data_IF_519881518374
#
_entry.id   IF_519881518374
#
_cell.length_a   1.000
_cell.length_b   1.000
_cell.length_c   1.000
_cell.angle_alpha   90.00
_cell.angle_beta   90.00
_cell.angle_gamma   90.00
#
_symmetry.space_group_name_H-M   'P 1'
#
loop_
_entity.id
_entity.type
_entity.pdbx_description
1 polymer ?
2 water ?
#
# COMPACT_ATOMS: atom_id res chain seq x y z
N UNK A 3 26.66 -11.67 1.03
CA UNK A 3 26.61 -10.36 0.40
C UNK A 3 25.47 -10.30 -0.61
N UNK A 4 24.57 -9.33 -0.43
CA UNK A 4 23.45 -9.14 -1.34
C UNK A 4 23.27 -7.65 -1.61
N UNK A 5 22.63 -7.36 -2.74
CA UNK A 5 22.10 -6.03 -3.03
C UNK A 5 20.59 -6.02 -2.81
N UNK A 6 20.11 -4.96 -2.16
CA UNK A 6 18.70 -4.64 -2.11
C UNK A 6 18.42 -3.64 -3.23
N UNK A 7 17.69 -4.06 -4.24
CA UNK A 7 17.34 -3.17 -5.34
C UNK A 7 15.97 -2.55 -5.06
N UNK A 8 15.90 -1.22 -5.08
CA UNK A 8 14.69 -0.48 -4.77
C UNK A 8 14.35 0.41 -5.94
N UNK A 9 13.07 0.42 -6.31
CA UNK A 9 12.55 1.31 -7.33
C UNK A 9 11.49 2.18 -6.64
N UNK A 10 11.77 3.47 -6.54
CA UNK A 10 10.84 4.45 -5.96
C UNK A 10 10.19 5.21 -7.09
N UNK A 11 8.89 5.50 -6.96
CA UNK A 11 8.19 6.29 -7.97
C UNK A 11 6.97 6.96 -7.37
N UNK A 12 6.59 8.09 -7.96
CA UNK A 12 5.39 8.85 -7.59
C UNK A 12 4.26 8.32 -8.46
N UNK A 13 3.30 7.62 -7.84
CA UNK A 13 2.32 6.82 -8.59
C UNK A 13 1.20 7.64 -9.21
N UNK A 14 1.01 8.91 -8.80
CA UNK A 14 -0.01 9.76 -9.39
C UNK A 14 -1.37 9.71 -8.70
N UNK A 15 -1.54 8.83 -7.71
CA UNK A 15 -2.77 8.79 -6.93
C UNK A 15 -2.94 10.03 -6.08
N UNK A 16 -1.83 10.58 -5.58
CA UNK A 16 -1.88 11.66 -4.61
C UNK A 16 -0.62 12.49 -4.79
N UNK A 17 -0.73 13.79 -4.51
CA UNK A 17 0.45 14.63 -4.54
C UNK A 17 1.42 14.21 -3.45
N UNK A 18 2.70 14.30 -3.76
CA UNK A 18 3.77 14.02 -2.81
C UNK A 18 4.24 15.36 -2.25
N UNK A 19 4.12 15.53 -0.94
CA UNK A 19 4.57 16.74 -0.26
C UNK A 19 6.11 16.76 -0.14
N UNK A 20 6.65 17.97 0.09
CA UNK A 20 8.10 18.09 0.26
C UNK A 20 8.59 17.31 1.47
N UNK A 21 7.84 17.34 2.56
CA UNK A 21 8.24 16.59 3.74
C UNK A 21 8.20 15.09 3.49
N UNK A 22 7.27 14.62 2.67
CA UNK A 22 7.30 13.20 2.30
C UNK A 22 8.55 12.88 1.49
N UNK A 23 8.91 13.77 0.55
CA UNK A 23 10.14 13.59 -0.20
C UNK A 23 11.36 13.57 0.73
N UNK A 24 11.40 14.46 1.73
CA UNK A 24 12.55 14.48 2.61
C UNK A 24 12.60 13.24 3.49
N UNK A 25 11.44 12.76 3.91
CA UNK A 25 11.44 11.57 4.76
C UNK A 25 11.93 10.35 3.99
N UNK A 26 11.55 10.21 2.72
CA UNK A 26 12.05 9.08 1.94
C UNK A 26 13.54 9.25 1.67
N UNK A 27 13.97 10.45 1.30
CA UNK A 27 15.41 10.71 1.15
C UNK A 27 16.18 10.39 2.42
N UNK A 28 15.61 10.71 3.58
CA UNK A 28 16.32 10.42 4.83
C UNK A 28 16.42 8.91 5.08
N UNK A 29 15.36 8.16 4.78
CA UNK A 29 15.37 6.71 4.95
C UNK A 29 16.42 6.09 4.04
N UNK A 30 16.46 6.53 2.78
CA UNK A 30 17.47 6.07 1.84
C UNK A 30 18.85 6.44 2.33
N UNK A 31 19.02 7.69 2.78
CA UNK A 31 20.37 8.14 3.05
C UNK A 31 20.95 7.54 4.31
N UNK A 32 20.11 6.91 5.15
CA UNK A 32 20.61 6.18 6.30
C UNK A 32 21.51 5.02 5.90
N UNK A 33 21.45 4.59 4.63
CA UNK A 33 22.30 3.52 4.09
C UNK A 33 23.22 4.03 2.99
N UNK A 34 23.43 5.34 2.89
CA UNK A 34 24.35 5.92 1.92
C UNK A 34 25.43 6.66 2.70
N UNK A 35 26.62 6.07 2.78
CA UNK A 35 27.72 6.74 3.46
C UNK A 35 28.28 7.87 2.59
N UNK A 36 29.25 8.59 3.14
CA UNK A 36 29.89 9.67 2.41
C UNK A 36 30.64 9.13 1.20
N UNK A 37 31.04 7.86 1.21
CA UNK A 37 31.77 7.30 0.08
C UNK A 37 30.86 7.11 -1.13
N UNK A 38 29.59 6.79 -0.92
CA UNK A 38 28.69 6.42 -2.03
C UNK A 38 27.79 7.58 -2.42
N UNK A 39 28.40 8.73 -2.73
CA UNK A 39 27.60 9.89 -3.11
C UNK A 39 26.66 9.60 -4.29
N UNK A 40 27.02 8.64 -5.15
CA UNK A 40 26.21 8.43 -6.34
C UNK A 40 24.81 7.90 -5.98
N UNK A 41 24.68 7.18 -4.87
CA UNK A 41 23.40 6.68 -4.38
C UNK A 41 22.58 7.73 -3.63
N UNK A 42 23.15 8.88 -3.28
CA UNK A 42 22.49 9.77 -2.33
C UNK A 42 21.16 10.27 -2.86
N UNK A 43 20.16 10.30 -1.98
CA UNK A 43 18.84 10.79 -2.32
C UNK A 43 18.71 12.27 -2.03
N UNK A 44 18.22 13.01 -3.01
CA UNK A 44 17.73 14.37 -2.78
C UNK A 44 16.22 14.34 -2.56
N UNK A 45 15.70 15.44 -2.04
CA UNK A 45 14.25 15.58 -1.89
C UNK A 45 13.61 16.18 -3.13
N UNK A 46 13.92 15.62 -4.31
CA UNK A 46 13.40 16.11 -5.58
C UNK A 46 12.78 14.97 -6.39
N UNK A 47 11.92 15.36 -7.35
CA UNK A 47 11.35 14.39 -8.26
C UNK A 47 12.44 13.66 -9.05
N UNK A 48 13.40 14.41 -9.60
CA UNK A 48 14.46 13.81 -10.41
C UNK A 48 15.19 12.75 -9.62
N UNK A 49 15.43 13.01 -8.33
CA UNK A 49 16.20 12.09 -7.50
C UNK A 49 15.38 10.89 -7.04
N UNK A 50 14.06 11.06 -6.83
CA UNK A 50 13.24 10.03 -6.20
C UNK A 50 12.20 9.39 -7.12
N UNK A 51 11.73 10.07 -8.16
CA UNK A 51 10.58 9.60 -8.92
C UNK A 51 11.06 8.83 -10.14
N UNK A 52 11.09 7.51 -10.03
CA UNK A 52 11.43 6.67 -11.15
C UNK A 52 12.90 6.30 -11.16
N UNK A 53 13.48 5.96 -10.01
CA UNK A 53 14.91 5.71 -9.89
C UNK A 53 15.19 4.39 -9.19
N UNK A 54 16.12 3.63 -9.75
CA UNK A 54 16.66 2.44 -9.09
C UNK A 54 17.85 2.82 -8.22
N UNK A 55 17.97 2.14 -7.06
CA UNK A 55 19.14 2.22 -6.19
C UNK A 55 19.44 0.84 -5.63
N UNK A 56 20.72 0.46 -5.62
CA UNK A 56 21.14 -0.89 -5.24
C UNK A 56 22.08 -0.79 -4.06
N UNK A 57 21.64 -1.25 -2.90
CA UNK A 57 22.39 -1.13 -1.66
C UNK A 57 23.06 -2.47 -1.33
N UNK A 58 24.36 -2.44 -1.10
CA UNK A 58 25.09 -3.63 -0.67
C UNK A 58 24.83 -3.93 0.80
N UNK A 59 24.66 -5.22 1.11
CA UNK A 59 24.39 -5.66 2.47
C UNK A 59 25.07 -7.01 2.70
N UNK A 60 25.37 -7.29 3.97
CA UNK A 60 25.82 -8.61 4.43
C UNK A 60 24.69 -9.25 5.22
N UNK A 61 24.13 -10.35 4.69
CA UNK A 61 22.93 -10.87 5.32
C UNK A 61 23.20 -11.56 6.66
N UNK A 62 24.43 -11.50 7.16
CA UNK A 62 24.68 -11.88 8.54
C UNK A 62 24.25 -10.80 9.51
N UNK A 63 24.02 -9.63 9.03
CA UNK A 63 23.49 -8.53 9.81
C UNK A 63 22.00 -8.36 9.58
N UNK A 64 21.26 -7.92 10.59
CA UNK A 64 19.85 -7.58 10.40
C UNK A 64 19.62 -6.24 9.71
N UNK A 65 20.69 -5.56 9.27
CA UNK A 65 20.56 -4.22 8.71
C UNK A 65 19.69 -4.18 7.47
N UNK A 67 17.27 -6.15 6.62
CA UNK A 67 15.87 -6.40 6.96
C UNK A 67 15.23 -5.19 7.61
N UNK A 68 15.97 -4.47 8.47
CA UNK A 68 15.40 -3.30 9.15
C UNK A 68 15.19 -2.15 8.18
N UNK A 69 16.09 -2.01 7.20
CA UNK A 69 15.95 -1.00 6.15
C UNK A 69 14.77 -1.31 5.24
N UNK A 70 14.62 -2.58 4.83
CA UNK A 70 13.45 -3.00 4.08
C UNK A 70 12.16 -2.81 4.88
N UNK A 71 12.21 -3.01 6.20
CA UNK A 71 11.04 -2.75 7.03
C UNK A 71 10.70 -1.27 7.07
N UNK A 72 11.71 -0.40 7.24
CA UNK A 72 11.44 1.04 7.24
C UNK A 72 10.91 1.50 5.90
N UNK A 73 11.43 0.95 4.81
CA UNK A 73 10.92 1.32 3.49
C UNK A 73 9.46 0.92 3.34
N UNK A 74 9.15 -0.35 3.66
CA UNK A 74 7.79 -0.85 3.53
C UNK A 74 6.82 -0.01 4.34
N UNK A 75 7.17 0.28 5.60
CA UNK A 75 6.30 1.06 6.46
C UNK A 75 6.06 2.45 5.88
N UNK A 76 7.09 3.07 5.31
CA UNK A 76 6.91 4.37 4.68
C UNK A 76 5.96 4.29 3.50
N UNK A 77 6.20 3.34 2.59
CA UNK A 77 5.36 3.22 1.40
C UNK A 77 3.90 2.95 1.76
N UNK A 78 3.66 2.20 2.84
CA UNK A 78 2.29 1.87 3.24
C UNK A 78 1.54 3.12 3.71
N UNK A 79 2.22 4.02 4.42
CA UNK A 79 1.55 5.19 4.97
C UNK A 79 1.48 6.37 3.99
N UNK A 80 2.23 6.35 2.89
CA UNK A 80 2.27 7.47 1.96
C UNK A 80 1.57 7.06 0.67
N UNK A 81 0.34 7.55 0.47
CA UNK A 81 -0.45 7.09 -0.68
C UNK A 81 0.15 7.49 -2.03
N UNK A 82 1.06 8.47 -2.07
CA UNK A 82 1.53 8.98 -3.35
C UNK A 82 2.77 8.33 -3.89
N UNK A 83 3.40 7.49 -3.09
CA UNK A 83 4.72 6.92 -3.41
C UNK A 83 4.59 5.40 -3.47
N UNK A 84 5.14 4.81 -4.52
CA UNK A 84 5.25 3.36 -4.64
C UNK A 84 6.71 2.96 -4.46
N UNK A 85 6.93 1.83 -3.80
CA UNK A 85 8.26 1.27 -3.65
C UNK A 85 8.22 -0.21 -3.98
N UNK A 86 9.01 -0.61 -4.98
CA UNK A 86 9.33 -2.01 -5.28
C UNK A 86 10.74 -2.36 -4.80
N UNK A 87 10.86 -3.55 -4.25
CA UNK A 87 12.11 -4.00 -3.65
C UNK A 87 12.39 -5.43 -4.13
N UNK A 88 13.62 -5.65 -4.61
CA UNK A 88 14.10 -6.97 -5.00
C UNK A 88 15.45 -7.22 -4.33
N UNK A 89 15.84 -8.50 -4.26
CA UNK A 89 17.15 -8.86 -3.73
C UNK A 89 17.89 -9.69 -4.77
N UNK A 90 19.20 -9.50 -4.82
CA UNK A 90 20.06 -10.22 -5.75
C UNK A 90 21.40 -10.45 -5.09
N UNK A 91 22.05 -11.54 -5.48
CA UNK A 91 23.36 -11.90 -4.96
C UNK A 91 24.42 -10.94 -5.49
N UNK A 92 25.32 -10.50 -4.60
CA UNK A 92 26.34 -9.54 -5.01
C UNK A 92 27.21 -10.10 -6.12
N UNK A 93 27.59 -11.38 -6.05
CA UNK A 93 28.36 -11.98 -7.12
C UNK A 93 27.58 -11.95 -8.44
N UNK A 94 26.27 -12.14 -8.37
CA UNK A 94 25.46 -12.02 -9.59
C UNK A 94 25.32 -10.57 -10.03
N UNK A 95 25.33 -9.63 -9.07
CA UNK A 95 25.16 -8.23 -9.42
C UNK A 95 26.37 -7.66 -10.16
N UNK A 96 27.58 -8.11 -9.80
CA UNK A 96 28.79 -7.56 -10.43
C UNK A 96 29.09 -8.19 -11.79
N UNK A 97 28.42 -9.28 -12.16
CA UNK A 97 28.60 -9.83 -13.50
C UNK A 97 27.49 -9.39 -14.47
N UNK A 98 26.62 -8.49 -14.03
CA UNK A 98 25.65 -7.87 -14.94
C UNK A 98 26.32 -6.77 -15.74
N UNK A 99 25.84 -6.52 -16.96
CA UNK A 99 26.33 -5.36 -17.72
C UNK A 99 26.18 -4.08 -16.92
N UNK A 100 27.12 -3.16 -17.14
CA UNK A 100 27.15 -1.93 -16.34
C UNK A 100 25.96 -1.04 -16.66
N UNK A 101 25.52 -1.01 -17.92
CA UNK A 101 24.43 -0.14 -18.35
C UNK A 101 23.09 -0.81 -18.10
N UNK A 102 22.19 -0.08 -17.44
CA UNK A 102 20.89 -0.62 -17.02
C UNK A 102 21.08 -1.79 -16.05
N UNK A 103 22.14 -1.76 -15.24
CA UNK A 103 22.40 -2.88 -14.34
C UNK A 103 21.31 -3.01 -13.29
N UNK A 104 20.95 -1.90 -12.65
CA UNK A 104 19.90 -1.95 -11.63
C UNK A 104 18.57 -2.35 -12.23
N UNK A 105 18.27 -1.89 -13.44
CA UNK A 105 17.09 -2.39 -14.15
C UNK A 105 17.19 -3.89 -14.38
N UNK A 106 18.34 -4.36 -14.90
CA UNK A 106 18.52 -5.79 -15.14
C UNK A 106 18.55 -6.58 -13.83
N UNK A 107 19.16 -6.02 -12.79
CA UNK A 107 19.17 -6.69 -11.49
C UNK A 107 17.75 -6.89 -10.98
N UNK A 108 16.91 -5.86 -11.09
CA UNK A 108 15.49 -6.00 -10.74
C UNK A 108 14.81 -7.07 -11.58
N UNK A 109 15.11 -7.11 -12.89
CA UNK A 109 14.53 -8.13 -13.76
C UNK A 109 14.95 -9.52 -13.31
N UNK A 110 16.24 -9.71 -13.07
CA UNK A 110 16.81 -11.00 -12.68
C UNK A 110 16.74 -11.27 -11.19
N UNK A 111 16.05 -10.43 -10.42
CA UNK A 111 16.13 -10.49 -8.99
C UNK A 111 14.94 -11.15 -8.35
N UNK A 112 15.13 -11.51 -7.09
CA UNK A 112 14.06 -12.10 -6.30
C UNK A 112 13.22 -10.99 -5.68
N UNK A 113 11.91 -11.03 -5.92
CA UNK A 113 11.00 -9.98 -5.52
C UNK A 113 10.71 -10.03 -4.02
N UNK A 114 10.67 -8.86 -3.38
CA UNK A 114 10.51 -8.75 -1.93
C UNK A 114 9.18 -8.11 -1.53
N UNK A 115 8.85 -6.97 -2.14
CA UNK A 115 7.51 -6.38 -1.98
C UNK A 115 7.29 -5.37 -3.09
N UNK A 116 6.03 -5.04 -3.30
CA UNK A 116 5.61 -3.93 -4.18
C UNK A 116 4.48 -3.23 -3.44
N UNK A 117 4.77 -2.06 -2.83
CA UNK A 117 3.77 -1.40 -1.98
C UNK A 117 3.31 -0.08 -2.59
N UNK B 3 -24.77 3.39 17.12
CA UNK B 3 -23.40 3.45 16.65
C UNK B 3 -23.03 2.07 16.11
N UNK B 4 -22.72 2.02 14.82
CA UNK B 4 -22.48 0.76 14.14
C UNK B 4 -21.20 0.84 13.32
N UNK B 5 -20.54 -0.30 13.19
CA UNK B 5 -19.41 -0.43 12.29
C UNK B 5 -19.90 -0.92 10.94
N UNK B 6 -19.54 -0.21 9.89
CA UNK B 6 -19.72 -0.71 8.54
C UNK B 6 -18.45 -1.47 8.16
N UNK B 7 -18.56 -2.80 8.10
CA UNK B 7 -17.44 -3.67 7.74
C UNK B 7 -17.55 -3.95 6.26
N UNK B 8 -16.62 -3.45 5.46
CA UNK B 8 -16.64 -3.73 4.04
C UNK B 8 -15.46 -4.64 3.71
N UNK B 9 -15.73 -5.62 2.86
CA UNK B 9 -14.73 -6.52 2.32
C UNK B 9 -14.72 -6.33 0.81
N UNK B 10 -13.62 -5.80 0.30
CA UNK B 10 -13.43 -5.58 -1.13
C UNK B 10 -12.50 -6.66 -1.65
N UNK B 11 -12.79 -7.17 -2.85
CA UNK B 11 -11.93 -8.19 -3.44
C UNK B 11 -11.97 -8.10 -4.95
N UNK B 12 -10.97 -8.70 -5.59
CA UNK B 12 -10.92 -8.79 -7.05
C UNK B 12 -11.41 -10.19 -7.43
N UNK B 13 -12.53 -10.26 -8.14
CA UNK B 13 -13.26 -11.51 -8.28
C UNK B 13 -12.74 -12.38 -9.41
N UNK B 14 -11.85 -11.85 -10.25
CA UNK B 14 -11.20 -12.64 -11.27
C UNK B 14 -11.93 -12.73 -12.59
N UNK B 15 -13.17 -12.24 -12.66
CA UNK B 15 -13.96 -12.27 -13.87
C UNK B 15 -13.70 -11.08 -14.79
N UNK B 16 -12.95 -10.09 -14.33
CA UNK B 16 -12.53 -8.98 -15.19
C UNK B 16 -11.29 -8.34 -14.60
N UNK B 17 -10.44 -7.85 -15.48
CA UNK B 17 -9.28 -7.08 -15.04
C UNK B 17 -9.74 -5.77 -14.42
N UNK B 18 -9.22 -5.47 -13.24
CA UNK B 18 -9.50 -4.22 -12.55
C UNK B 18 -8.58 -3.14 -13.13
N UNK B 19 -9.18 -2.07 -13.66
CA UNK B 19 -8.39 -1.02 -14.32
C UNK B 19 -7.84 0.00 -13.31
N UNK B 20 -6.86 0.78 -13.77
CA UNK B 20 -6.27 1.85 -12.95
C UNK B 20 -7.34 2.84 -12.47
N UNK B 21 -8.24 3.25 -13.36
CA UNK B 21 -9.29 4.18 -12.95
C UNK B 21 -10.19 3.57 -11.86
N UNK B 22 -10.50 2.28 -11.98
CA UNK B 22 -11.37 1.63 -11.01
C UNK B 22 -10.68 1.50 -9.65
N UNK B 23 -9.39 1.16 -9.64
CA UNK B 23 -8.64 1.15 -8.38
C UNK B 23 -8.56 2.54 -7.76
N UNK B 24 -8.32 3.56 -8.59
CA UNK B 24 -8.28 4.92 -8.08
C UNK B 24 -9.63 5.32 -7.47
N UNK B 25 -10.72 5.07 -8.20
CA UNK B 25 -12.06 5.45 -7.76
C UNK B 25 -12.41 4.79 -6.43
N UNK B 26 -12.11 3.51 -6.28
CA UNK B 26 -12.47 2.82 -5.05
C UNK B 26 -11.62 3.31 -3.88
N UNK B 27 -10.31 3.55 -4.11
CA UNK B 27 -9.49 4.10 -3.04
C UNK B 27 -9.90 5.54 -2.68
N UNK B 28 -10.37 6.31 -3.66
CA UNK B 28 -10.87 7.66 -3.41
C UNK B 28 -12.14 7.65 -2.57
N UNK B 29 -13.06 6.75 -2.90
CA UNK B 29 -14.30 6.62 -2.13
C UNK B 29 -13.99 6.30 -0.68
N UNK B 30 -13.06 5.36 -0.46
CA UNK B 30 -12.70 4.96 0.90
C UNK B 30 -12.06 6.12 1.64
N UNK B 31 -11.19 6.86 0.96
CA UNK B 31 -10.44 7.92 1.61
C UNK B 31 -11.27 9.18 1.85
N UNK B 32 -12.43 9.33 1.20
CA UNK B 32 -13.33 10.43 1.56
C UNK B 32 -13.95 10.23 2.95
N UNK B 33 -14.00 9.00 3.45
CA UNK B 33 -14.52 8.71 4.77
C UNK B 33 -13.42 8.56 5.82
N UNK B 34 -12.21 8.21 5.43
CA UNK B 34 -11.13 8.05 6.39
C UNK B 34 -10.60 9.42 6.78
N UNK B 35 -10.57 9.71 8.08
CA UNK B 35 -10.07 10.99 8.52
C UNK B 35 -8.67 10.84 9.09
N UNK B 36 -8.16 11.95 9.62
CA UNK B 36 -6.84 11.95 10.22
C UNK B 36 -6.77 11.02 11.43
N UNK B 37 -7.91 10.70 12.04
CA UNK B 37 -7.86 9.95 13.29
C UNK B 37 -7.86 8.44 13.09
N UNK B 38 -8.26 7.95 11.91
CA UNK B 38 -8.08 6.53 11.63
C UNK B 38 -7.32 6.32 10.32
N UNK B 39 -6.12 6.87 10.20
CA UNK B 39 -5.33 6.71 8.99
C UNK B 39 -5.11 5.24 8.63
N UNK B 40 -5.21 4.34 9.61
CA UNK B 40 -5.00 2.93 9.36
C UNK B 40 -6.03 2.34 8.41
N UNK B 41 -7.15 3.01 8.17
CA UNK B 41 -8.14 2.53 7.22
C UNK B 41 -7.89 3.05 5.82
N UNK B 42 -6.89 3.91 5.64
CA UNK B 42 -6.63 4.54 4.34
C UNK B 42 -6.38 3.50 3.26
N UNK B 43 -6.68 3.87 2.02
CA UNK B 43 -6.51 2.98 0.88
C UNK B 43 -5.53 3.57 -0.13
N UNK B 44 -4.81 2.69 -0.81
CA UNK B 44 -4.06 3.02 -2.00
C UNK B 44 -4.73 2.38 -3.20
N UNK B 45 -4.50 2.95 -4.38
CA UNK B 45 -5.06 2.38 -5.60
C UNK B 45 -4.26 1.18 -6.10
N UNK B 46 -4.07 0.18 -5.23
CA UNK B 46 -3.23 -0.97 -5.53
C UNK B 46 -3.95 -2.28 -5.16
N UNK B 47 -3.52 -3.36 -5.80
CA UNK B 47 -4.03 -4.69 -5.44
C UNK B 47 -3.81 -4.99 -3.96
N UNK B 48 -2.60 -4.73 -3.47
CA UNK B 48 -2.30 -5.04 -2.07
C UNK B 48 -3.22 -4.28 -1.11
N UNK B 49 -3.53 -3.02 -1.42
CA UNK B 49 -4.37 -2.25 -0.52
C UNK B 49 -5.86 -2.61 -0.62
N UNK B 50 -6.32 -3.08 -1.79
CA UNK B 50 -7.74 -3.25 -2.07
C UNK B 50 -8.23 -4.69 -2.23
N UNK B 51 -7.40 -5.61 -2.73
CA UNK B 51 -7.85 -6.97 -3.08
C UNK B 51 -7.75 -7.87 -1.86
N UNK B 52 -8.90 -8.19 -1.25
CA UNK B 52 -8.91 -9.11 -0.14
C UNK B 52 -8.74 -8.51 1.24
N UNK B 53 -9.33 -7.33 1.48
CA UNK B 53 -9.09 -6.58 2.69
C UNK B 53 -10.40 -6.20 3.39
N UNK B 54 -10.40 -6.31 4.72
CA UNK B 54 -11.48 -5.79 5.54
C UNK B 54 -11.17 -4.36 6.00
N UNK B 55 -12.19 -3.50 5.98
CA UNK B 55 -12.15 -2.19 6.62
C UNK B 55 -13.44 -2.00 7.40
N UNK B 56 -13.32 -1.57 8.66
CA UNK B 56 -14.49 -1.38 9.52
C UNK B 56 -14.61 0.10 9.87
N UNK B 57 -15.65 0.75 9.35
CA UNK B 57 -15.86 2.18 9.55
C UNK B 57 -16.92 2.40 10.62
N UNK B 58 -16.71 3.41 11.45
CA UNK B 58 -17.68 3.78 12.48
C UNK B 58 -18.71 4.75 11.92
N UNK B 59 -20.00 4.42 12.10
CA UNK B 59 -21.09 5.24 11.60
C UNK B 59 -22.20 5.32 12.63
N UNK B 60 -22.83 6.49 12.74
CA UNK B 60 -24.06 6.69 13.51
C UNK B 60 -25.23 6.71 12.52
N UNK B 61 -26.06 5.66 12.57
CA UNK B 61 -27.00 5.41 11.48
C UNK B 61 -28.14 6.41 11.44
N UNK B 62 -28.29 7.27 12.45
CA UNK B 62 -29.33 8.30 12.44
C UNK B 62 -29.04 9.40 11.43
N UNK B 63 -27.72 9.53 10.96
CA UNK B 63 -27.10 10.42 9.98
C UNK B 63 -27.15 9.79 8.59
N UNK B 64 -27.31 10.60 7.54
CA UNK B 64 -27.32 10.06 6.18
C UNK B 64 -25.95 9.82 5.58
N UNK B 65 -24.88 9.99 6.36
CA UNK B 65 -23.52 9.76 5.89
C UNK B 65 -23.35 8.32 5.43
N UNK B 67 -25.46 5.81 4.82
CA UNK B 67 -26.27 5.43 3.67
C UNK B 67 -25.74 6.03 2.38
N UNK B 68 -25.18 7.24 2.43
CA UNK B 68 -24.58 7.82 1.24
C UNK B 68 -23.28 7.11 0.89
N UNK B 69 -22.41 6.94 1.88
CA UNK B 69 -21.19 6.16 1.70
C UNK B 69 -21.48 4.82 1.03
N UNK B 70 -22.46 4.07 1.57
CA UNK B 70 -22.71 2.72 1.06
C UNK B 70 -23.27 2.73 -0.36
N UNK B 71 -24.01 3.78 -0.74
CA UNK B 71 -24.57 3.84 -2.09
C UNK B 71 -23.50 4.13 -3.13
N UNK B 72 -22.54 5.01 -2.80
CA UNK B 72 -21.33 5.15 -3.62
C UNK B 72 -20.65 3.82 -3.84
N UNK B 73 -20.42 3.07 -2.76
CA UNK B 73 -19.83 1.74 -2.83
C UNK B 73 -20.67 0.81 -3.71
N UNK B 74 -21.97 0.72 -3.40
CA UNK B 74 -22.85 -0.19 -4.14
C UNK B 74 -22.84 0.14 -5.63
N UNK B 75 -23.11 1.40 -5.98
CA UNK B 75 -23.11 1.81 -7.38
C UNK B 75 -21.76 1.57 -8.03
N UNK B 76 -20.65 1.83 -7.32
CA UNK B 76 -19.34 1.57 -7.89
C UNK B 76 -19.15 0.08 -8.17
N UNK B 77 -19.46 -0.77 -7.18
CA UNK B 77 -19.31 -2.20 -7.38
C UNK B 77 -20.22 -2.71 -8.50
N UNK B 78 -21.38 -2.06 -8.70
CA UNK B 78 -22.25 -2.43 -9.81
C UNK B 78 -21.65 -2.00 -11.15
N UNK B 79 -20.84 -0.94 -11.14
CA UNK B 79 -20.15 -0.48 -12.34
C UNK B 79 -18.90 -1.28 -12.67
N UNK B 80 -18.37 -2.04 -11.71
CA UNK B 80 -17.03 -2.64 -11.82
C UNK B 80 -17.16 -4.15 -11.65
N UNK B 81 -17.16 -4.87 -12.77
CA UNK B 81 -17.41 -6.30 -12.69
C UNK B 81 -16.23 -7.07 -12.09
N UNK B 82 -15.05 -6.46 -12.04
CA UNK B 82 -13.90 -7.14 -11.52
C UNK B 82 -13.74 -7.08 -10.03
N UNK B 83 -14.51 -6.23 -9.37
CA UNK B 83 -14.38 -5.99 -7.94
C UNK B 83 -15.67 -6.42 -7.27
N UNK B 84 -15.57 -7.32 -6.30
CA UNK B 84 -16.67 -7.61 -5.41
C UNK B 84 -16.55 -6.79 -4.14
N UNK B 85 -17.67 -6.30 -3.65
CA UNK B 85 -17.73 -5.65 -2.35
C UNK B 85 -18.83 -6.30 -1.53
N UNK B 86 -18.47 -6.76 -0.33
CA UNK B 86 -19.41 -7.22 0.67
C UNK B 86 -19.41 -6.22 1.81
N UNK B 87 -20.59 -5.99 2.39
CA UNK B 87 -20.72 -5.03 3.48
C UNK B 87 -21.66 -5.57 4.54
N UNK B 88 -21.25 -5.43 5.79
CA UNK B 88 -22.04 -5.83 6.94
C UNK B 88 -22.06 -4.68 7.94
N UNK B 89 -23.22 -4.45 8.55
CA UNK B 89 -23.33 -3.58 9.70
C UNK B 89 -23.31 -4.44 10.96
N UNK B 90 -22.63 -3.95 11.99
CA UNK B 90 -22.66 -4.57 13.31
C UNK B 90 -22.68 -3.46 14.35
N UNK B 91 -23.48 -3.65 15.39
CA UNK B 91 -23.53 -2.68 16.48
C UNK B 91 -22.13 -2.50 17.06
N UNK B 92 -21.75 -1.24 17.27
CA UNK B 92 -20.44 -0.96 17.84
C UNK B 92 -20.28 -1.61 19.21
N UNK B 93 -21.27 -1.39 20.10
CA UNK B 93 -21.27 -2.02 21.42
C UNK B 93 -20.99 -3.51 21.31
N UNK B 94 -21.57 -4.16 20.28
CA UNK B 94 -21.34 -5.59 20.05
C UNK B 94 -19.95 -5.86 19.48
N UNK B 95 -19.34 -4.87 18.82
CA UNK B 95 -18.08 -5.04 18.10
C UNK B 95 -16.87 -4.86 19.00
N UNK B 96 -16.94 -3.89 19.94
CA UNK B 96 -15.83 -3.61 20.83
C UNK B 96 -15.43 -4.81 21.67
N UNK B 97 -16.33 -5.78 21.85
CA UNK B 97 -16.06 -6.92 22.70
C UNK B 97 -15.68 -8.17 21.92
N UNK B 98 -15.32 -8.03 20.65
CA UNK B 98 -14.83 -9.16 19.88
C UNK B 98 -13.35 -9.36 20.17
N UNK B 99 -12.82 -10.55 19.91
CA UNK B 99 -11.36 -10.75 20.04
C UNK B 99 -10.61 -9.78 19.15
N UNK B 100 -9.45 -9.31 19.65
CA UNK B 100 -8.68 -8.28 18.94
C UNK B 100 -8.09 -8.85 17.65
N UNK B 101 -7.64 -10.09 17.69
CA UNK B 101 -7.09 -10.76 16.51
C UNK B 101 -8.22 -11.46 15.75
N UNK B 102 -8.17 -11.33 14.42
CA UNK B 102 -9.19 -11.87 13.50
C UNK B 102 -10.50 -11.11 13.58
N UNK B 103 -10.48 -9.85 14.03
CA UNK B 103 -11.71 -9.22 14.49
C UNK B 103 -12.71 -9.00 13.35
N UNK B 104 -12.23 -8.52 12.20
CA UNK B 104 -13.15 -8.04 11.18
C UNK B 104 -13.94 -9.19 10.55
N UNK B 105 -13.28 -10.32 10.31
CA UNK B 105 -13.98 -11.49 9.77
C UNK B 105 -15.05 -11.98 10.74
N UNK B 106 -14.73 -11.97 12.03
CA UNK B 106 -15.67 -12.42 13.04
C UNK B 106 -16.85 -11.47 13.16
N UNK B 107 -16.61 -10.17 12.97
CA UNK B 107 -17.71 -9.22 12.94
C UNK B 107 -18.58 -9.44 11.71
N UNK B 108 -17.98 -9.78 10.57
CA UNK B 108 -18.75 -10.00 9.37
C UNK B 108 -19.61 -11.25 9.45
N UNK B 109 -19.16 -12.27 10.17
CA UNK B 109 -19.96 -13.48 10.35
C UNK B 109 -21.06 -13.28 11.39
N UNK B 110 -20.89 -12.30 12.28
CA UNK B 110 -21.83 -11.98 13.35
C UNK B 110 -22.62 -10.71 13.07
N UNK B 111 -22.67 -10.27 11.81
CA UNK B 111 -23.26 -9.00 11.47
C UNK B 111 -24.39 -9.16 10.47
N UNK B 112 -25.08 -8.04 10.23
CA UNK B 112 -26.20 -7.96 9.31
C UNK B 112 -25.70 -7.67 7.91
N UNK B 113 -26.07 -8.52 6.96
CA UNK B 113 -25.63 -8.32 5.59
C UNK B 113 -26.32 -7.10 4.99
N UNK B 114 -25.54 -6.08 4.63
CA UNK B 114 -26.09 -4.91 3.94
C UNK B 114 -26.28 -5.21 2.46
N UNK B 115 -25.18 -5.42 1.73
CA UNK B 115 -25.26 -5.84 0.33
C UNK B 115 -24.16 -6.84 0.07
N UNK B 116 -24.04 -7.25 -1.18
CA UNK B 116 -23.14 -8.34 -1.54
C UNK B 116 -22.94 -8.36 -3.05
N UNK B 117 -22.09 -7.49 -3.56
CA UNK B 117 -21.87 -7.39 -5.01
C UNK B 117 -20.53 -7.99 -5.39
#
# INVERSE_FOLDING_TARGET
XXFKRAIIFTSFNGFEKVSRTEKRRLAKIINARVSIIDEYLRAKDTNASLDGQYRAFLFNDESPAXTEFLAKLKAFAESCTGISIDAWEIEESEYVRLPVERRDFLAAANGKEIFKI
XXFKRAIIFTSFNGFEKVSRTEKRRLAKIINARVSIIDEYLRAKDTNASLDGQYRAFLFNDESPAXTEFLAKLKAFAESCTGISIDAWEIEESEYVRLPVERRDFLAAANGKEIFKI
#
